data_IF_380420187498
#
_entry.id   IF_380420187498
#
_cell.length_a   1.000
_cell.length_b   1.000
_cell.length_c   1.000
_cell.angle_alpha   90.00
_cell.angle_beta   90.00
_cell.angle_gamma   90.00
#
_symmetry.space_group_name_H-M   'P 1'
#
loop_
_entity.id
_entity.type
_entity.pdbx_description
1 polymer ?
#
# COMPACT_ATOMS: atom_id res chain seq x y z
N UNK A 1 -5.13 -8.26 -37.41
CA UNK A 1 -4.26 -8.22 -36.47
C UNK A 1 -4.31 -7.55 -35.24
N UNK A 2 -5.25 -8.49 -34.68
CA UNK A 2 -5.96 -7.76 -32.93
C UNK A 2 -4.53 -8.31 -31.88
N UNK A 3 -3.96 -6.72 -31.50
CA UNK A 3 -3.76 -6.58 -30.29
C UNK A 3 -3.89 -7.02 -28.88
N UNK A 4 -3.73 -8.62 -28.13
CA UNK A 4 -4.71 -8.71 -27.09
C UNK A 4 -4.57 -7.82 -26.02
N UNK A 5 -6.25 -7.49 -26.30
CA UNK A 5 -6.50 -6.67 -24.90
C UNK A 5 -6.01 -7.23 -23.68
N UNK A 6 -5.34 -6.41 -22.95
CA UNK A 6 -4.83 -6.65 -21.71
C UNK A 6 -5.93 -6.46 -20.44
N UNK A 7 -5.87 -7.75 -19.87
CA UNK A 7 -6.78 -7.74 -18.95
C UNK A 7 -7.27 -6.67 -18.16
N UNK A 8 -8.56 -6.23 -18.38
CA UNK A 8 -9.18 -5.68 -17.47
C UNK A 8 -9.97 -5.80 -16.30
N UNK A 9 -9.76 -5.12 -15.36
CA UNK A 9 -10.37 -5.20 -13.97
C UNK A 9 -11.72 -4.12 -14.15
N UNK A 10 -13.23 -4.26 -14.57
CA UNK A 10 -14.03 -3.96 -14.54
C UNK A 10 -14.03 -3.21 -12.75
N UNK A 11 -14.50 -1.71 -13.26
CA UNK A 11 -14.40 -1.14 -11.73
C UNK A 11 -13.30 -0.62 -11.29
N UNK A 12 -11.81 -1.10 -12.17
CA UNK A 12 -10.60 -0.56 -11.29
C UNK A 12 -9.68 -0.36 -12.34
N UNK A 13 -8.96 1.16 -12.19
CA UNK A 13 -7.92 1.14 -12.75
C UNK A 13 -6.81 0.96 -11.97
N UNK A 14 -5.95 0.34 -12.98
CA UNK A 14 -4.26 -0.28 -12.41
C UNK A 14 -3.50 0.98 -13.12
N UNK A 15 -1.77 0.91 -12.02
CA UNK A 15 -1.12 1.94 -12.56
C UNK A 15 0.23 1.10 -12.83
N UNK A 16 1.52 1.95 -13.04
CA UNK A 16 2.78 1.08 -12.86
C UNK A 16 3.32 -0.14 -12.89
N UNK A 17 3.83 -0.64 -12.20
CA UNK A 17 4.25 -2.40 -12.47
C UNK A 17 3.05 -3.30 -11.89
N UNK A 18 1.91 -2.87 -12.04
CA UNK A 18 0.77 -3.25 -11.81
C UNK A 18 0.87 -4.86 -12.53
N UNK A 19 0.54 -6.04 -12.42
CA UNK A 19 0.28 -7.02 -13.85
C UNK A 19 -0.79 -7.71 -13.14
N UNK A 20 -2.18 -7.84 -13.94
CA UNK A 20 -3.33 -8.91 -13.68
C UNK A 20 -3.27 -10.29 -13.99
N UNK A 21 -3.45 -10.90 -13.41
CA UNK A 21 -3.19 -12.47 -13.53
C UNK A 21 -4.74 -12.99 -13.32
N UNK A 22 -5.06 -13.99 -14.29
CA UNK A 22 -6.29 -15.30 -13.66
C UNK A 22 -6.30 -15.41 -12.40
N UNK A 23 -5.49 -15.11 -11.41
CA UNK A 23 -5.36 -15.84 -10.20
C UNK A 23 -5.05 -15.03 -9.13
N UNK A 24 -4.29 -13.99 -9.23
CA UNK A 24 -4.26 -12.62 -8.58
C UNK A 24 -3.55 -11.76 -9.29
N UNK A 25 -3.55 -10.19 -8.24
CA UNK A 25 -3.15 -8.83 -8.94
C UNK A 25 -1.70 -9.13 -8.10
N UNK A 26 -1.01 -8.26 -8.79
CA UNK A 26 0.75 -8.45 -8.55
C UNK A 26 0.55 -6.57 -8.83
N UNK A 27 1.27 -5.97 -7.36
CA UNK A 27 1.08 -4.27 -7.63
C UNK A 27 2.61 -4.43 -7.56
N UNK A 28 3.85 -4.85 -7.29
CA UNK A 28 4.76 -4.70 -7.67
C UNK A 28 5.68 -6.09 -7.86
N UNK A 29 6.75 -6.51 -7.99
CA UNK A 29 7.49 -7.46 -8.57
C UNK A 29 8.82 -7.30 -7.46
N UNK A 30 9.22 -8.49 -7.64
CA UNK A 30 10.69 -8.43 -6.24
C UNK A 30 11.32 -7.75 -7.40
N UNK A 31 11.62 -6.54 -7.14
CA UNK A 31 12.74 -5.68 -8.18
C UNK A 31 12.64 -3.68 -7.42
N UNK A 32 13.78 -3.87 -7.42
CA UNK A 32 14.36 -2.38 -6.72
C UNK A 32 13.31 -1.16 -7.78
N UNK A 33 13.10 -0.04 -6.86
CA UNK A 33 11.77 0.79 -7.03
C UNK A 33 11.68 0.62 -8.52
N UNK A 34 10.09 -0.39 -7.36
CA UNK A 34 8.76 -0.70 -8.60
C UNK A 34 7.77 0.34 -7.78
N UNK A 35 6.90 0.90 -8.17
CA UNK A 35 5.27 1.18 -7.66
C UNK A 35 4.45 0.96 -8.59
N UNK A 36 3.59 0.65 -7.93
CA UNK A 36 2.27 -0.02 -8.66
C UNK A 36 1.30 0.70 -7.51
N UNK A 37 -0.40 0.00 -8.00
CA UNK A 37 -1.58 0.28 -7.41
C UNK A 37 -2.73 0.21 -7.97
N UNK A 38 -3.78 -0.15 -7.63
CA UNK A 38 -5.24 -0.09 -8.11
C UNK A 38 -5.96 0.87 -7.26
N UNK A 39 -7.31 1.28 -7.97
CA UNK A 39 -7.90 1.88 -7.49
C UNK A 39 -9.31 1.91 -8.37
N UNK A 40 -10.21 2.18 -7.19
CA UNK A 40 -11.87 1.62 -7.89
C UNK A 40 -11.93 3.36 -8.04
N UNK A 41 -12.78 3.18 -9.38
CA UNK A 41 -13.47 4.39 -10.13
C UNK A 41 -14.53 4.77 -9.49
N UNK A 42 -15.09 3.88 -9.09
CA UNK A 42 -16.97 4.43 -8.59
C UNK A 42 -16.26 4.61 -6.82
N UNK A 43 -16.79 6.00 -6.73
CA UNK A 43 -17.10 6.42 -5.04
C UNK A 43 -17.35 5.80 -4.11
N UNK A 44 -16.91 5.68 -3.44
CA UNK A 44 -17.60 4.65 -2.33
C UNK A 44 -17.90 5.65 -0.89
N UNK A 45 -19.16 5.81 -0.71
CA UNK A 45 -19.82 6.97 0.67
C UNK A 45 -20.26 6.49 1.23
N UNK A 46 -20.51 4.80 1.78
CA UNK A 46 -21.31 4.38 2.92
C UNK A 46 -20.60 4.17 3.99
N UNK A 47 -21.59 4.79 5.34
CA UNK A 47 -21.18 5.08 6.38
C UNK A 47 -20.67 4.14 7.27
N UNK A 48 -21.30 2.80 7.05
CA UNK A 48 -20.71 2.04 8.10
C UNK A 48 -19.96 0.72 6.97
N UNK A 49 -18.66 0.32 6.70
CA UNK A 49 -18.04 -0.36 5.59
C UNK A 49 -17.73 -1.46 6.81
N UNK A 50 -16.88 -2.98 5.68
CA UNK A 50 -15.84 -3.50 6.15
C UNK A 50 -15.07 -4.03 4.49
N UNK A 51 -13.92 -4.05 4.81
CA UNK A 51 -13.22 -4.37 3.47
C UNK A 51 -12.54 -5.41 3.93
N UNK A 52 -12.35 -6.70 2.79
CA UNK A 52 -11.56 -7.47 3.37
C UNK A 52 -10.18 -7.84 2.60
N UNK A 53 -9.22 -8.22 2.58
CA UNK A 53 -8.17 -7.73 1.26
C UNK A 53 -7.41 -9.44 2.12
N UNK A 54 -7.26 -9.93 1.00
CA UNK A 54 -5.92 -11.26 0.98
C UNK A 54 -5.40 -10.79 0.15
N UNK A 55 -3.98 -11.22 0.98
CA UNK A 55 -3.01 -10.46 -0.48
C UNK A 55 -1.09 -11.04 0.42
N UNK A 56 -0.48 -11.52 -0.45
CA UNK A 56 0.58 -11.89 -0.01
C UNK A 56 1.69 -11.43 -0.23
N UNK A 57 2.80 -10.92 0.66
CA UNK A 57 4.12 -10.11 0.45
C UNK A 57 5.41 -11.12 0.46
N UNK A 58 5.67 -11.17 -0.57
CA UNK A 58 7.21 -12.09 -0.38
C UNK A 58 7.88 -11.67 -1.31
N UNK A 59 9.29 -12.58 -1.42
CA UNK A 59 10.58 -11.96 -2.50
C UNK A 59 11.57 -12.68 -1.89
N UNK A 60 12.68 -12.95 -1.90
CA UNK A 60 13.83 -13.23 -1.97
C UNK A 60 15.03 -12.82 -0.80
N UNK A 61 14.96 -11.25 -0.94
CA UNK A 61 15.32 -10.64 0.11
C UNK A 61 15.14 -11.61 1.38
N UNK A 62 16.50 -11.67 2.24
CA UNK A 62 16.57 -12.21 3.67
C UNK A 62 16.55 -10.99 4.96
N UNK A 63 17.55 -10.06 4.76
CA UNK A 63 17.77 -9.76 5.18
C UNK A 63 17.51 -7.45 5.09
N UNK A 64 17.40 -7.39 3.41
CA UNK A 64 17.09 -5.94 2.75
C UNK A 64 15.87 -5.95 2.09
N UNK A 65 14.62 -5.55 1.78
CA UNK A 65 13.25 -6.03 1.31
C UNK A 65 12.43 -4.80 1.71
N UNK A 66 11.46 -4.32 0.86
CA UNK A 66 10.96 -3.02 0.97
C UNK A 66 10.30 -2.65 -0.02
N UNK A 67 8.80 -1.35 -0.09
CA UNK A 67 8.61 -0.90 1.18
C UNK A 67 7.68 -1.40 1.90
N UNK A 68 6.66 -2.30 1.29
CA UNK A 68 5.52 -2.67 1.69
C UNK A 68 3.95 -2.59 0.75
N UNK A 69 3.06 -2.41 1.54
CA UNK A 69 1.95 -2.03 0.65
C UNK A 69 0.65 -1.38 2.09
N UNK A 70 0.07 -0.23 0.89
CA UNK A 70 -0.75 0.70 1.80
C UNK A 70 -2.58 0.38 1.14
N UNK A 71 -3.44 0.28 1.98
CA UNK A 71 -4.84 0.14 1.76
C UNK A 71 -5.05 1.84 1.46
N UNK A 72 -6.44 2.06 0.78
CA UNK A 72 -6.60 3.82 1.40
C UNK A 72 -7.91 3.80 0.97
N UNK A 73 -8.53 4.69 1.71
CA UNK A 73 -9.68 5.19 1.53
C UNK A 73 -9.56 6.58 1.59
N UNK A 74 -9.67 7.20 0.35
CA UNK A 74 -9.37 8.83 0.36
C UNK A 74 -9.91 9.21 -0.58
N UNK A 75 -10.12 10.89 -0.44
CA UNK A 75 -11.20 11.57 -1.32
C UNK A 75 -10.83 11.43 -2.82
N UNK A 76 -9.62 12.08 -3.32
CA UNK A 76 -8.90 12.28 -4.11
C UNK A 76 -8.21 10.77 -4.77
N UNK A 77 -8.74 10.48 -5.54
CA UNK A 77 -8.25 8.83 -6.21
C UNK A 77 -6.59 9.06 -6.99
N UNK A 78 -5.99 8.23 -7.05
CA UNK A 78 -5.26 7.93 -8.06
C UNK A 78 -4.42 9.61 -8.26
N UNK A 79 -3.10 9.73 -7.43
CA UNK A 79 -2.24 10.70 -7.36
C UNK A 79 -1.10 9.79 -7.00
N UNK A 80 -0.35 9.55 -8.44
CA UNK A 80 0.80 8.71 -7.95
C UNK A 80 2.23 9.39 -7.52
N UNK A 81 2.44 8.88 -6.16
CA UNK A 81 3.94 9.45 -5.46
C UNK A 81 4.52 8.55 -4.28
N UNK A 82 5.68 9.00 -3.70
CA UNK A 82 6.37 8.68 -2.84
C UNK A 82 5.83 7.37 -1.38
N UNK A 83 4.66 7.69 -1.75
CA UNK A 83 3.85 6.96 -0.12
C UNK A 83 3.20 5.95 -0.56
N UNK A 84 4.19 4.84 -0.70
CA UNK A 84 3.65 3.45 -0.75
C UNK A 84 3.02 3.89 -2.29
N UNK A 85 3.09 4.56 -3.17
CA UNK A 85 2.99 4.72 -4.88
C UNK A 85 1.71 5.84 -4.73
N UNK A 86 0.88 6.51 -3.38
CA UNK A 86 0.29 7.40 -3.68
C UNK A 86 0.98 9.16 -3.15
N UNK A 87 0.14 9.66 -3.72
CA UNK A 87 0.51 11.62 -2.93
C UNK A 87 0.66 11.33 -1.39
N UNK A 88 1.49 12.43 -0.97
CA UNK A 88 1.40 13.16 0.42
C UNK A 88 0.31 13.69 0.25
N UNK A 89 0.10 14.33 1.70
CA UNK A 89 -0.86 15.23 1.65
C UNK A 89 -2.31 14.81 1.56
N UNK A 90 -3.04 13.57 1.43
CA UNK A 90 -4.10 13.08 1.24
C UNK A 90 -5.40 13.15 2.09
N UNK A 91 -6.89 13.48 1.63
CA UNK A 91 -7.62 13.53 2.88
C UNK A 91 -8.57 12.58 2.71
N UNK A 92 -8.25 11.36 3.94
CA UNK A 92 -9.03 10.22 4.23
C UNK A 92 -8.34 9.93 5.42
N UNK A 93 -8.64 8.05 5.07
CA UNK A 93 -7.30 7.05 5.35
C UNK A 93 -6.52 6.39 4.72
N UNK A 94 -5.33 6.01 5.44
CA UNK A 94 -4.24 5.20 5.04
C UNK A 94 -4.01 4.21 5.64
N UNK A 95 -3.97 3.12 5.61
CA UNK A 95 -3.43 1.91 6.02
C UNK A 95 -2.36 1.28 5.91
N UNK A 96 -0.77 1.34 6.38
CA UNK A 96 0.08 0.88 5.66
C UNK A 96 0.60 -0.47 6.47
N UNK A 97 0.75 -1.22 5.54
CA UNK A 97 1.55 -2.53 5.85
C UNK A 97 3.14 -2.23 5.53
N UNK A 98 4.08 -2.00 6.60
CA UNK A 98 5.09 -1.34 6.62
C UNK A 98 6.25 -2.73 6.61
N UNK A 99 6.96 -3.14 5.89
CA UNK A 99 8.13 -4.15 6.06
C UNK A 99 9.43 -3.71 5.88
N UNK A 100 9.54 -2.51 5.98
CA UNK A 100 11.19 -2.47 6.15
C UNK A 100 11.18 -1.35 7.34
N UNK A 101 12.09 -1.56 8.47
CA UNK A 101 12.24 -0.46 9.56
C UNK A 101 12.92 0.30 8.72
N UNK A 102 12.79 1.99 8.73
CA UNK A 102 13.43 3.14 7.85
C UNK A 102 14.21 4.03 9.26
N UNK A 103 13.70 3.53 10.58
CA UNK A 103 14.26 3.97 11.44
C UNK A 103 14.84 2.93 12.53
N UNK A 104 16.33 3.32 13.09
CA UNK A 104 16.53 2.81 13.97
C UNK A 104 17.29 3.68 15.09
N UNK A 105 16.17 3.95 15.38
CA UNK A 105 16.04 4.48 16.43
C UNK A 105 15.14 3.96 17.61
N UNK A 106 15.09 5.18 19.19
CA UNK A 106 14.11 4.81 20.48
C UNK A 106 12.78 4.25 19.90
N UNK A 107 12.15 4.79 18.97
CA UNK A 107 10.76 4.70 18.52
C UNK A 107 10.76 3.34 17.21
N UNK A 108 12.25 2.57 17.00
CA UNK A 108 11.78 1.60 16.18
C UNK A 108 10.62 0.60 16.56
N UNK A 109 9.44 0.23 15.85
CA UNK A 109 8.93 -1.13 16.06
C UNK A 109 9.42 -1.82 15.38
N UNK A 110 8.81 -3.22 15.86
CA UNK A 110 9.50 -4.37 15.11
C UNK A 110 8.79 -4.65 13.62
N UNK A 111 9.53 -5.13 12.64
CA UNK A 111 8.61 -4.78 11.35
C UNK A 111 8.91 -6.04 11.03
N UNK A 112 7.75 -6.83 9.93
CA UNK A 112 6.60 -5.88 9.55
C UNK A 112 5.45 -5.09 10.59
N UNK A 113 5.40 -3.75 10.38
CA UNK A 113 4.19 -3.56 10.94
C UNK A 113 3.26 -2.76 10.71
N UNK A 114 2.14 -2.73 11.06
CA UNK A 114 0.63 -2.31 10.28
C UNK A 114 0.50 -0.65 11.57
N UNK A 115 0.24 -0.14 10.44
CA UNK A 115 -0.60 1.47 11.20
C UNK A 115 -1.76 2.12 10.27
N UNK A 116 -2.54 2.85 10.99
CA UNK A 116 -3.49 3.93 9.80
C UNK A 116 -2.89 5.41 10.82
N UNK A 117 -3.20 5.91 9.78
CA UNK A 117 -3.08 7.35 9.61
C UNK A 117 -4.41 8.27 9.03
N UNK A 118 -4.74 9.13 10.34
CA UNK A 118 -6.01 9.90 9.13
C UNK A 118 -5.21 11.07 8.99
N UNK A 119 -5.87 11.63 7.84
CA UNK A 119 -4.90 12.92 7.25
C UNK A 119 -5.98 13.81 6.52
N UNK A 120 -6.44 15.13 6.97
CA UNK A 120 -6.90 16.22 6.44
C UNK A 120 -6.54 16.68 5.18
N UNK A 121 -5.67 16.50 4.73
CA UNK A 121 -4.16 17.11 3.71
C UNK A 121 -3.83 18.13 4.50
N UNK A 122 -2.62 17.99 5.71
CA UNK A 122 -2.16 18.71 6.47
C UNK A 122 -0.98 18.03 6.40
N UNK A 123 -1.01 16.99 6.93
CA UNK A 123 0.17 16.15 7.37
C UNK A 123 0.67 15.89 6.50
N UNK A 124 2.04 15.71 5.91
CA UNK A 124 2.85 14.65 5.66
C UNK A 124 2.83 13.37 6.19
N UNK A 125 3.14 12.40 5.26
CA UNK A 125 3.64 11.38 5.95
C UNK A 125 5.30 11.03 5.86
N UNK A 126 5.89 11.15 7.16
CA UNK A 126 7.14 10.74 7.54
C UNK A 126 7.70 9.32 6.94
N UNK A 127 8.28 9.23 6.33
CA UNK A 127 8.74 7.60 5.50
C UNK A 127 9.43 7.65 6.19
N UNK A 128 10.43 8.72 6.92
CA UNK A 128 11.82 8.26 7.36
C UNK A 128 12.30 7.77 8.30
N UNK A 129 10.33 8.09 8.81
CA UNK A 129 10.41 7.45 10.48
C UNK A 129 8.89 7.09 10.48
N UNK A 130 9.06 6.38 9.48
CA UNK A 130 7.55 4.20 9.40
C UNK A 130 6.30 5.20 9.80
N UNK A 131 6.21 6.83 9.45
CA UNK A 131 5.21 7.47 10.04
C UNK A 131 4.45 7.88 10.98
N UNK A 132 5.23 7.57 12.17
CA UNK A 132 5.47 7.10 13.60
C UNK A 132 4.28 8.72 14.48
N UNK A 133 4.92 9.88 13.60
CA UNK A 133 4.56 11.49 13.93
C UNK A 133 2.92 11.25 13.93
N UNK A 134 2.64 10.64 12.61
CA UNK A 134 1.45 10.59 12.57
C UNK A 134 -0.06 9.72 12.66
N UNK A 135 0.60 8.16 13.44
CA UNK A 135 -0.02 7.03 13.12
C UNK A 135 -0.84 7.89 14.43
N UNK A 136 -2.09 6.94 14.26
CA UNK A 136 -3.18 6.98 14.99
C UNK A 136 -3.53 5.90 15.67
N UNK A 137 -3.17 4.34 15.08
CA UNK A 137 -2.73 3.12 15.89
C UNK A 137 -1.83 2.34 14.88
N UNK A 138 -1.17 1.51 15.43
CA UNK A 138 -1.14 0.17 15.02
C UNK A 138 -0.65 -1.24 15.99
N UNK A 139 -0.15 -1.97 15.04
CA UNK A 139 0.38 -3.55 15.66
C UNK A 139 2.14 -4.23 14.56
N UNK A 140 2.93 -4.46 15.65
CA UNK A 140 3.51 -5.36 15.10
C UNK A 140 2.72 -7.16 14.52
N UNK A 141 3.12 -7.43 12.89
CA UNK A 141 2.51 -8.15 13.02
C UNK A 141 3.50 -9.20 11.56
N UNK A 142 3.72 -10.17 11.51
CA UNK A 142 4.27 -11.41 10.73
C UNK A 142 3.85 -11.30 9.43
N UNK A 143 3.41 -10.57 8.64
CA UNK A 143 2.53 -11.36 7.60
C UNK A 143 3.69 -11.22 6.30
N UNK A 144 4.94 -11.32 6.30
CA UNK A 144 6.09 -11.31 4.88
C UNK A 144 6.54 -13.03 4.80
N UNK A 145 6.09 -13.72 3.99
CA UNK A 145 6.83 -14.97 3.23
C UNK A 145 5.86 -15.77 4.61
N UNK A 146 4.23 -15.66 4.35
CA UNK A 146 3.48 -16.76 5.11
C UNK A 146 2.95 -17.11 3.74
N UNK A 147 2.43 -17.91 3.76
CA UNK A 147 1.48 -19.03 2.84
C UNK A 147 0.17 -19.22 3.28
N UNK A 148 -0.73 -18.90 2.70
CA UNK A 148 -1.75 -18.63 3.30
C UNK A 148 -3.10 -19.72 2.42
#
# INVERSE_FOLDING_TARGET
>A
MMLGTGMTIPSWDFFGSTMVTTSFIRITPDQQSRVGGLWNKIPFDFRNWEVQIQFKVSGHGKDLYGDGMAFWYIRDPLRPGNIFGNSDFFVGLGIFLDTYANQNGIHSHGHPYISAMVNNGTNHYDHDRDGTHSELAGCESKFRGIDH
#
